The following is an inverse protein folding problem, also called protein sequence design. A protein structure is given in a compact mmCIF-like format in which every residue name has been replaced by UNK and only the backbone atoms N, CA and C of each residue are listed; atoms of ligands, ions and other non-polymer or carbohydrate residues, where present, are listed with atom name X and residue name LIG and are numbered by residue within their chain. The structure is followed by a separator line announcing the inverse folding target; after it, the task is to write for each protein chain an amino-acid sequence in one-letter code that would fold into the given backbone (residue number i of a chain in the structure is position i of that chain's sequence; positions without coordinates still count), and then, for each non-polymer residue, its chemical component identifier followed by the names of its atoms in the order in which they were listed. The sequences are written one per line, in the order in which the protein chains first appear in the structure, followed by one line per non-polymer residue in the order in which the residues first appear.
data_IF_038162416514
#
_entry.id   IF_038162416514
#
_cell.length_a   1.000
_cell.length_b   1.000
_cell.length_c   1.000
_cell.angle_alpha   90.00
_cell.angle_beta   90.00
_cell.angle_gamma   90.00
#
_symmetry.space_group_name_H-M   'P 1'
#
loop_
_entity.id
_entity.type
_entity.pdbx_description
1 polymer ?
#
# COMPACT_ATOMS: atom_id res chain seq x y z
N UNK A 1 2.28 19.29 21.47
CA UNK A 1 2.70 17.38 21.69
C UNK A 1 2.05 16.78 20.52
N UNK A 2 3.27 15.75 20.10
CA UNK A 2 2.65 15.40 18.82
C UNK A 2 1.48 14.34 18.71
N UNK A 3 0.26 13.76 17.96
CA UNK A 3 -0.71 13.23 17.81
C UNK A 3 0.45 11.74 17.41
N UNK A 4 1.11 11.92 17.06
CA UNK A 4 2.15 10.75 16.85
C UNK A 4 2.28 9.72 17.98
N UNK A 5 1.22 10.16 19.37
CA UNK A 5 1.68 9.06 20.60
C UNK A 5 0.75 8.61 20.94
N UNK A 6 -0.11 7.72 19.97
CA UNK A 6 -0.70 6.22 19.74
C UNK A 6 -0.23 5.30 20.10
N UNK A 7 0.96 5.27 19.62
CA UNK A 7 2.00 3.97 19.77
C UNK A 7 2.35 3.85 20.80
N UNK A 8 2.36 4.58 22.27
CA UNK A 8 2.87 4.60 23.24
C UNK A 8 1.70 3.26 23.98
N UNK A 9 1.29 1.97 23.60
CA UNK A 9 1.15 0.87 24.35
C UNK A 9 1.49 -0.57 23.74
N UNK A 10 2.48 -1.47 24.22
CA UNK A 10 2.96 -2.69 24.38
C UNK A 10 1.25 -3.53 23.53
N UNK A 11 2.18 -4.01 22.22
CA UNK A 11 1.41 -5.03 21.67
C UNK A 11 -0.01 -4.81 21.10
N UNK A 12 -0.12 -4.95 19.13
CA UNK A 12 0.15 -5.90 18.74
C UNK A 12 0.45 -6.08 17.31
N UNK A 13 1.23 -6.19 17.02
CA UNK A 13 1.82 -6.60 15.41
C UNK A 13 0.96 -7.19 14.43
N UNK A 14 -0.09 -8.23 15.13
CA UNK A 14 -0.89 -8.67 14.86
C UNK A 14 -2.18 -7.82 13.69
N UNK A 15 -2.38 -6.60 15.07
CA UNK A 15 -3.85 -5.86 14.21
C UNK A 15 -2.74 -5.03 13.44
N UNK A 16 -1.98 -4.72 12.97
CA UNK A 16 -0.99 -3.84 12.24
C UNK A 16 -0.99 -4.51 11.69
N UNK A 17 -0.60 -6.20 10.82
CA UNK A 17 -0.69 -6.67 9.78
C UNK A 17 -1.69 -7.07 9.44
N UNK A 18 -3.09 -7.35 10.06
CA UNK A 18 -3.88 -7.24 9.13
C UNK A 18 -4.85 -5.99 8.98
N UNK A 19 -4.70 -4.89 8.89
CA UNK A 19 -4.81 -3.49 8.83
C UNK A 19 -4.58 -3.55 7.38
N UNK A 20 -3.06 -3.82 7.16
CA UNK A 20 -2.43 -3.98 5.68
C UNK A 20 -3.33 -4.92 4.95
N UNK A 21 -3.36 -5.71 5.30
CA UNK A 21 -4.17 -7.09 4.22
C UNK A 21 -5.05 -6.63 3.92
N UNK A 22 -6.06 -6.26 5.06
CA UNK A 22 -7.20 -5.27 4.63
C UNK A 22 -7.17 -4.32 3.30
N UNK A 23 -6.27 -3.75 3.92
CA UNK A 23 -6.28 -2.46 2.50
C UNK A 23 -5.54 -2.42 1.16
N UNK A 24 -4.69 -3.90 1.26
CA UNK A 24 -4.41 -4.54 -0.15
C UNK A 24 -6.04 -5.42 -1.21
N UNK A 25 -6.47 -6.04 -0.27
CA UNK A 25 -7.96 -6.78 -0.82
C UNK A 25 -8.61 -5.53 -1.11
N UNK A 26 -8.83 -4.35 -0.50
CA UNK A 26 -9.78 -3.43 -0.76
C UNK A 26 -9.15 -2.43 -2.17
N UNK A 27 -8.04 -2.11 -2.43
CA UNK A 27 -7.40 -1.89 -3.44
C UNK A 27 -7.27 -2.31 -4.51
N UNK A 28 -7.59 -3.53 -4.42
CA UNK A 28 -7.54 -4.37 -5.90
C UNK A 28 -8.57 -4.06 -6.89
N UNK A 29 -9.64 -4.26 -6.36
CA UNK A 29 -11.01 -3.97 -7.34
C UNK A 29 -11.34 -2.40 -7.84
N UNK A 30 -10.57 -1.01 -6.94
CA UNK A 30 -10.46 0.11 -7.25
C UNK A 30 -9.72 0.08 -7.92
N UNK A 31 -8.20 -0.33 -8.20
CA UNK A 31 -6.40 -0.47 -8.98
C UNK A 31 -7.84 -0.65 -10.32
N UNK A 32 -7.80 -2.23 -10.58
CA UNK A 32 -8.29 -2.39 -11.93
C UNK A 32 -9.63 -1.50 -12.71
N UNK A 33 -10.26 -0.98 -11.36
CA UNK A 33 -11.80 -0.23 -12.06
C UNK A 33 -10.66 1.06 -12.61
N UNK A 34 -9.58 1.73 -12.08
CA UNK A 34 -9.72 3.14 -12.07
C UNK A 34 -8.25 2.84 -13.67
N UNK A 35 -7.85 1.28 -13.43
CA UNK A 35 -6.86 1.22 -14.48
C UNK A 35 -7.58 -0.21 -15.23
N UNK A 36 -8.57 -0.02 -16.32
CA UNK A 36 -9.02 -1.55 -17.11
C UNK A 36 -8.01 -2.33 -17.49
N UNK A 37 -6.77 -1.78 -17.86
CA UNK A 37 -5.84 -2.48 -18.72
C UNK A 37 -5.20 -3.48 -17.93
N UNK A 38 -5.32 -3.15 -16.28
CA UNK A 38 -4.80 -4.42 -15.34
C UNK A 38 -5.97 -5.44 -15.08
N UNK A 39 -6.94 -5.11 -15.28
CA UNK A 39 -8.24 -6.01 -14.96
C UNK A 39 -8.26 -7.87 -14.95
N UNK A 40 -6.70 -7.96 -15.33
CA UNK A 40 -6.86 -9.30 -15.53
C UNK A 40 -5.93 -9.92 -14.38
N UNK A 41 -5.37 -8.67 -13.31
CA UNK A 41 -5.49 -9.23 -11.87
C UNK A 41 -6.50 -9.63 -10.77
N UNK A 42 -7.67 -9.37 -11.40
CA UNK A 42 -9.20 -10.07 -10.79
C UNK A 42 -9.88 -11.56 -11.00
N UNK A 43 -8.80 -12.05 -11.99
CA UNK A 43 -8.94 -13.69 -11.96
C UNK A 43 -8.34 -14.27 -10.62
N UNK A 44 -9.00 -15.32 -10.06
CA UNK A 44 -8.53 -15.84 -8.68
C UNK A 44 -7.21 -16.17 -8.44
N UNK A 45 -6.63 -16.85 -9.76
CA UNK A 45 -4.89 -16.98 -9.09
C UNK A 45 -4.23 -15.57 -9.23
N UNK A 46 -4.54 -14.74 -9.66
CA UNK A 46 -3.71 -13.77 -9.64
C UNK A 46 -4.34 -13.01 -8.27
N UNK A 47 -5.33 -12.60 -8.13
CA UNK A 47 -5.92 -12.30 -6.56
C UNK A 47 -4.53 -12.85 -5.70
N UNK A 48 -4.99 -14.29 -5.58
CA UNK A 48 -3.93 -14.92 -4.39
C UNK A 48 -2.50 -14.11 -4.55
N UNK A 49 -1.90 -13.88 -5.37
CA UNK A 49 -0.37 -13.43 -6.06
C UNK A 49 -0.45 -12.12 -5.31
N UNK A 50 -1.25 -11.20 -5.29
CA UNK A 50 -1.60 -9.66 -5.19
C UNK A 50 -1.26 -9.90 -3.59
N UNK A 51 -2.63 -10.74 -3.24
CA UNK A 51 -2.84 -10.59 -1.75
C UNK A 51 -1.54 -11.11 -0.71
N UNK A 52 -0.47 -11.91 -1.82
CA UNK A 52 0.85 -12.17 -1.11
C UNK A 52 2.01 -11.39 -0.84
N UNK A 53 1.86 -10.03 -2.07
CA UNK A 53 2.69 -9.46 -2.21
C UNK A 53 2.79 -8.12 -1.94
N UNK A 54 1.34 -7.61 -1.93
CA UNK A 54 1.13 -6.08 -1.37
C UNK A 54 0.80 -5.94 0.01
N UNK A 55 0.23 -6.47 0.44
CA UNK A 55 0.67 -6.32 2.14
C UNK A 55 1.74 -6.07 2.73
N UNK A 56 2.99 -7.15 1.87
CA UNK A 56 4.15 -6.87 2.27
C UNK A 56 4.83 -5.63 2.12
N UNK A 57 4.36 -5.20 1.03
CA UNK A 57 4.93 -3.88 0.37
C UNK A 57 4.60 -2.96 1.55
N UNK A 58 3.10 -2.86 2.03
CA UNK A 58 2.13 -2.29 2.95
C UNK A 58 3.01 -2.12 3.98
N UNK A 59 3.09 -3.44 4.46
CA UNK A 59 4.23 -3.70 6.08
C UNK A 59 5.25 -2.76 5.87
N UNK A 60 6.12 -3.32 4.95
CA UNK A 60 7.47 -3.25 5.11
C UNK A 60 7.97 -1.49 4.83
N UNK A 61 7.10 -1.24 3.32
CA UNK A 61 7.05 0.14 3.34
C UNK A 61 7.02 1.25 4.61
N UNK A 62 5.51 1.10 5.64
CA UNK A 62 5.80 1.96 6.84
C UNK A 62 6.62 1.91 7.51
N UNK A 63 7.30 0.58 8.11
CA UNK A 63 7.70 -0.34 8.97
C UNK A 63 9.73 0.38 8.40
N UNK A 64 9.78 0.46 7.04
CA UNK A 64 11.20 1.56 6.81
C UNK A 64 10.81 3.05 6.79
N UNK A 65 9.68 3.56 6.52
CA UNK A 65 9.38 4.90 6.57
C UNK A 65 9.81 5.35 8.08
N UNK A 66 9.32 4.64 9.08
CA UNK A 66 9.38 5.06 10.73
C UNK A 66 10.24 4.90 10.96
N UNK A 67 11.50 4.69 10.50
CA UNK A 67 12.92 4.08 10.65
C UNK A 67 12.63 2.89 11.96
N UNK A 68 12.10 2.12 11.98
CA UNK A 68 11.42 1.08 13.06
C UNK A 68 12.73 -0.37 12.57
N UNK A 69 13.22 -0.43 11.42
CA UNK A 69 14.08 -1.32 10.85
C UNK A 69 15.18 -1.50 11.59
N UNK A 70 15.83 -0.01 11.91
CA UNK A 70 16.75 -0.10 12.82
C UNK A 70 17.23 -0.82 14.41
N UNK A 71 15.68 -1.00 14.45
CA UNK A 71 15.90 -2.06 15.85
C UNK A 71 15.51 -3.70 15.42
N UNK A 72 16.55 -3.89 15.58
CA UNK A 72 16.64 -5.71 16.11
C UNK A 72 15.39 -6.60 15.95
N UNK A 73 14.87 -6.33 17.22
CA UNK A 73 14.46 -6.98 18.41
C UNK A 73 12.98 -6.41 17.68
N UNK A 74 12.87 -5.20 17.12
CA UNK A 74 11.05 -4.70 16.41
C UNK A 74 10.97 -5.81 15.30
N UNK A 75 12.56 -5.56 14.36
CA UNK A 75 12.04 -6.30 13.21
C UNK A 75 12.02 -7.95 13.52
N UNK A 76 12.53 -8.47 14.27
CA UNK A 76 12.80 -10.27 14.52
C UNK A 76 10.82 -10.38 15.27
N UNK A 77 10.03 -9.35 15.99
CA UNK A 77 9.09 -9.32 16.33
C UNK A 77 7.95 -9.35 15.13
N UNK A 78 7.99 -8.55 14.40
CA UNK A 78 7.61 -8.15 13.40
C UNK A 78 7.41 -9.43 12.09
N UNK A 79 8.11 -9.89 12.18
CA UNK A 79 8.86 -11.22 11.06
C UNK A 79 8.13 -12.28 11.61
N UNK A 80 8.01 -12.45 13.02
CA UNK A 80 7.13 -13.46 13.86
C UNK A 80 5.84 -13.47 13.53
N UNK A 81 5.30 -12.51 13.81
CA UNK A 81 4.09 -12.10 13.61
C UNK A 81 4.01 -12.13 12.02
N UNK A 82 4.68 -11.68 11.07
CA UNK A 82 4.22 -12.40 9.85
C UNK A 82 4.58 -13.66 9.26
N UNK A 83 5.31 -14.52 9.93
CA UNK A 83 5.35 -15.87 9.80
C UNK A 83 3.79 -17.19 10.34
N UNK A 84 3.44 -16.08 11.33
CA UNK A 84 2.11 -16.14 11.87
C UNK A 84 0.72 -16.26 10.96
N UNK A 85 0.66 -15.51 10.80
CA UNK A 85 -0.69 -14.87 10.09
C UNK A 85 -0.21 -14.67 8.44
N UNK A 86 0.26 -15.38 8.08
CA UNK A 86 0.69 -15.61 6.47
C UNK A 86 1.08 -16.70 6.35
N UNK A 87 0.77 -16.91 4.63
CA UNK A 87 1.10 -17.99 4.39
C UNK A 87 2.83 -18.49 4.68
N UNK A 88 3.32 -19.60 5.10
CA UNK A 88 4.36 -20.43 4.65
C UNK A 88 5.72 -19.72 3.74
N UNK A 89 6.57 -19.21 4.06
CA UNK A 89 7.55 -18.23 2.66
C UNK A 89 7.03 -16.88 3.34
N UNK A 90 5.86 -16.64 3.54
CA UNK A 90 5.61 -14.95 3.56
C UNK A 90 7.19 -14.14 4.43
N UNK A 91 7.29 -15.06 5.49
CA UNK A 91 8.32 -14.03 6.26
C UNK A 91 9.78 -13.98 5.29
N UNK A 92 9.96 -14.83 4.62
CA UNK A 92 11.50 -14.95 4.02
C UNK A 92 11.24 -13.69 2.80
N UNK A 93 10.02 -13.51 1.86
CA UNK A 93 9.30 -12.64 1.24
C UNK A 93 9.47 -11.08 1.87
N UNK A 94 9.34 -11.07 3.28
CA UNK A 94 9.26 -9.80 3.93
C UNK A 94 11.04 -9.10 4.46
N UNK A 95 11.65 -10.54 4.61
CA UNK A 95 13.33 -10.04 4.96
C UNK A 95 13.82 -9.67 3.54
N UNK A 96 13.65 -10.59 2.61
CA UNK A 96 14.46 -9.57 1.29
C UNK A 96 13.52 -8.58 0.81
N UNK A 97 12.53 -8.14 1.12
CA UNK A 97 12.17 -6.80 0.86
C UNK A 97 12.87 -5.71 1.31
N UNK A 98 13.08 -6.11 3.05
CA UNK A 98 13.50 -5.19 4.03
C UNK A 98 14.91 -5.28 3.59
N UNK A 99 15.47 -6.14 3.04
CA UNK A 99 17.04 -6.12 2.52
C UNK A 99 16.91 -5.52 1.40
N UNK A 100 16.45 -5.53 0.47
CA UNK A 100 16.54 -4.77 -0.38
C UNK A 100 16.57 -3.41 -0.82
N UNK A 101 15.05 -2.66 -0.15
CA UNK A 101 15.05 -1.56 0.48
C UNK A 101 16.46 -0.81 1.14
N UNK A 102 16.84 -1.11 1.96
CA UNK A 102 17.97 -0.94 2.83
C UNK A 102 19.05 -0.99 2.07
N UNK A 103 19.04 -1.89 1.29
CA UNK A 103 20.50 -1.48 0.34
C UNK A 103 20.01 -0.58 -1.00
N UNK A 104 18.97 -0.21 -1.50
CA UNK A 104 18.73 0.62 -2.50
C UNK A 104 18.64 1.87 -1.82
N UNK A 105 17.60 2.26 -0.69
CA UNK A 105 17.28 3.72 -0.05
C UNK A 105 18.41 4.17 0.86
N UNK A 106 19.53 4.80 0.44
CA UNK A 106 20.63 5.46 1.27
C UNK A 106 20.18 7.12 1.68
N UNK A 107 19.02 7.44 0.78
CA UNK A 107 18.25 8.80 0.94
C UNK A 107 16.93 7.98 0.86
N UNK A 108 15.85 8.80 2.71
CA UNK A 108 14.79 8.22 2.27
C UNK A 108 13.63 9.04 1.03
N UNK A 109 14.28 9.58 0.38
CA UNK A 109 13.66 10.35 -1.08
C UNK A 109 13.02 9.45 -1.85
N UNK A 110 13.35 7.82 -2.30
CA UNK A 110 12.93 7.09 -3.17
C UNK A 110 12.38 5.58 -2.52
N UNK A 111 12.07 5.59 -1.42
CA UNK A 111 11.23 4.72 -0.83
C UNK A 111 10.07 4.16 -1.58
N UNK A 112 9.20 4.90 -2.00
CA UNK A 112 7.95 4.44 -2.93
C UNK A 112 8.07 3.89 -4.14
N UNK A 113 9.73 4.50 -5.12
CA UNK A 113 9.87 3.95 -6.33
C UNK A 113 10.64 2.21 -5.90
N UNK A 114 11.64 2.20 -5.10
CA UNK A 114 12.47 1.17 -4.75
C UNK A 114 11.15 -0.05 -4.22
N UNK A 115 9.92 0.49 -3.58
CA UNK A 115 9.06 -0.55 -3.08
C UNK A 115 7.82 -0.91 -4.59
N UNK A 116 7.44 0.01 -5.29
CA UNK A 116 6.78 -0.23 -6.85
C UNK A 116 7.70 -1.40 -7.73
N UNK A 117 9.12 -1.41 -7.51
CA UNK A 117 9.85 -1.68 -8.22
C UNK A 117 10.08 -3.27 -7.80
N UNK A 118 10.33 -3.58 -6.28
CA UNK A 118 10.50 -4.53 -5.80
C UNK A 118 9.27 -5.33 -5.81
N UNK A 119 8.43 -5.08 -6.13
CA UNK A 119 6.59 -5.35 -6.32
C UNK A 119 6.82 -5.89 -7.43
N UNK A 120 6.67 -5.31 -8.27
CA UNK A 120 6.74 -5.47 -10.05
C UNK A 120 7.56 -6.60 -9.73
N UNK A 121 8.72 -6.38 -9.85
CA UNK A 121 10.17 -7.96 -9.53
C UNK A 121 9.14 -9.04 -9.38
N UNK A 122 8.74 -9.14 -7.93
CA UNK A 122 8.23 -10.36 -7.12
C UNK A 122 6.77 -10.46 -8.34
N UNK A 123 5.98 -9.57 -8.72
CA UNK A 123 4.85 -10.18 -9.53
C UNK A 123 5.40 -10.48 -11.55
N UNK A 124 6.57 -10.37 -11.56
CA UNK A 124 6.64 -10.71 -12.86
C UNK A 124 7.35 -12.37 -12.59
N UNK A 125 7.44 -12.83 -11.40
CA UNK A 125 7.95 -14.26 -10.76
C UNK A 125 6.47 -15.10 -11.33
N UNK A 126 5.67 -14.56 -11.26
CA UNK A 126 4.68 -15.44 -11.05
C UNK A 126 3.40 -15.24 -11.65
N UNK A 127 3.17 -14.12 -12.15
CA UNK A 127 2.24 -13.84 -13.29
C UNK A 127 2.64 -14.44 -14.88
N UNK A 128 1.37 -14.59 -15.98
CA UNK A 128 1.32 -14.78 -17.20
C UNK A 128 1.92 -14.24 -18.18
N UNK A 129 2.59 -14.64 -19.16
CA UNK A 129 3.23 -13.70 -19.99
C UNK A 129 2.69 -12.04 -20.17
N UNK A 130 1.42 -11.84 -20.74
CA UNK A 130 0.65 -10.69 -21.00
C UNK A 130 0.89 -9.75 -19.82
N UNK A 131 0.61 -10.56 -18.14
CA UNK A 131 0.51 -9.83 -17.07
C UNK A 131 2.12 -9.05 -16.76
N UNK A 132 2.78 -10.07 -17.43
CA UNK A 132 4.61 -9.99 -17.13
C UNK A 132 4.57 -8.36 -17.63
N UNK A 133 4.66 -7.88 -19.12
CA UNK A 133 4.66 -7.22 -20.00
C UNK A 133 4.28 -5.94 -19.57
N UNK A 134 2.66 -6.20 -19.01
CA UNK A 134 1.79 -5.15 -18.27
C UNK A 134 2.80 -4.26 -17.25
N UNK A 135 3.46 -5.36 -16.01
CA UNK A 135 3.75 -4.67 -14.65
C UNK A 135 4.99 -3.94 -14.97
N UNK A 136 5.72 -4.38 -16.19
CA UNK A 136 7.33 -4.20 -16.87
C UNK A 136 7.24 -2.40 -17.28
N UNK A 137 6.24 -2.26 -17.30
CA UNK A 137 5.44 -0.76 -18.34
C UNK A 137 5.94 -0.10 -16.17
N UNK A 138 6.75 1.26 -16.93
CA UNK A 138 7.27 2.52 -15.89
C UNK A 138 5.68 2.81 -15.79
N UNK A 139 5.09 2.86 -16.04
CA UNK A 139 3.02 3.47 -15.68
C UNK A 139 2.94 2.39 -14.73
N UNK A 140 3.28 1.07 -14.62
CA UNK A 140 2.86 0.62 -13.52
C UNK A 140 3.20 1.09 -11.90
N UNK A 141 4.43 1.33 -12.51
CA UNK A 141 6.14 1.40 -11.13
C UNK A 141 5.47 2.76 -10.40
N UNK A 142 5.27 3.83 -11.48
CA UNK A 142 4.58 5.08 -11.38
C UNK A 142 3.41 5.10 -10.63
N UNK A 143 2.54 4.16 -11.29
CA UNK A 143 0.90 4.65 -10.10
C UNK A 143 1.17 3.93 -8.94
N UNK A 144 2.00 2.83 -8.72
CA UNK A 144 2.14 2.40 -7.22
C UNK A 144 2.94 2.78 -6.39
N UNK A 145 3.88 3.51 -7.28
CA UNK A 145 4.61 4.75 -6.13
C UNK A 145 3.56 5.90 -5.75
N UNK A 146 3.13 6.53 -6.19
CA UNK A 146 2.06 7.35 -6.24
C UNK A 146 1.30 6.52 -5.12
N UNK A 147 0.32 5.63 -5.36
CA UNK A 147 -0.37 5.01 -4.78
C UNK A 147 -0.09 4.88 -2.93
N UNK A 148 1.30 3.95 -3.23
CA UNK A 148 2.26 4.64 -2.17
C UNK A 148 2.39 5.42 -1.25
N UNK A 149 3.11 6.63 -1.63
CA UNK A 149 2.93 8.03 -1.49
C UNK A 149 1.56 8.67 -0.70
N UNK A 150 0.47 8.71 -1.45
CA UNK A 150 -0.73 8.74 -1.19
C UNK A 150 -1.82 8.19 0.37
N UNK A 151 -1.18 6.67 0.21
CA UNK A 151 -1.99 5.74 0.99
C UNK A 151 -1.57 6.55 2.36
N UNK A 152 -0.03 6.75 2.72
CA UNK A 152 0.69 7.21 3.92
C UNK A 152 0.96 8.34 4.50
N UNK A 153 0.92 9.24 3.65
CA UNK A 153 0.85 10.46 3.66
C UNK A 153 1.83 11.44 4.56
N UNK A 154 2.46 12.03 3.95
CA UNK A 154 3.32 13.53 4.84
C UNK A 154 1.83 13.98 5.14
N UNK A 155 1.81 13.62 6.94
CA UNK A 155 1.02 14.25 8.07
C UNK A 155 -0.48 14.41 7.83
N UNK A 156 -1.01 14.87 6.98
CA UNK A 156 -2.37 15.33 7.20
C UNK A 156 -3.72 14.94 6.72
N UNK A 157 -3.73 13.74 5.74
CA UNK A 157 -5.13 13.58 5.33
C UNK A 157 -5.37 12.02 5.69
N UNK A 158 -6.81 11.61 6.56
CA UNK A 158 -7.18 10.27 6.65
C UNK A 158 -8.53 10.33 5.67
N UNK A 159 -8.02 9.88 4.27
CA UNK A 159 -8.82 9.10 3.44
C UNK A 159 -9.65 8.60 3.15
N UNK A 160 -9.76 7.59 4.24
CA UNK A 160 -11.08 6.28 4.51
C UNK A 160 -12.19 6.72 5.02
N UNK A 161 -11.82 7.93 6.55
CA UNK A 161 -12.94 8.42 6.99
C UNK A 161 -13.41 9.78 6.31
N UNK A 162 -13.02 10.53 5.54
CA UNK A 162 -13.84 11.48 4.46
C UNK A 162 -14.63 10.02 3.47
N UNK A 163 -13.60 9.34 2.79
CA UNK A 163 -15.05 8.86 2.08
C UNK A 163 -16.12 8.07 2.37
N UNK A 164 -15.81 7.27 3.41
CA UNK A 164 -16.61 6.48 4.53
C UNK A 164 -18.04 7.96 4.95
N UNK A 165 -17.53 8.66 5.66
CA UNK A 165 -18.57 10.07 6.29
C UNK A 165 -19.66 10.26 4.93
N UNK A 166 -18.65 10.95 3.76
CA UNK A 166 -19.29 11.49 2.77
C UNK A 166 -19.69 11.30 1.64
N UNK A 167 -19.67 9.84 1.17
CA UNK A 167 -20.52 8.78 0.17
C UNK A 167 -21.38 8.22 0.67
N UNK A 168 -22.50 8.58 -0.29
CA UNK A 168 -23.89 7.98 0.52
C UNK A 168 -24.55 7.77 -0.94
N UNK A 169 -23.79 7.75 -1.91
CA UNK A 169 -24.06 6.98 -3.43
C UNK A 169 -24.26 5.13 -3.33
N UNK A 170 -24.49 4.68 -4.41
CA UNK A 170 -24.21 3.17 -5.11
C UNK A 170 -23.27 3.23 -5.68
N UNK A 171 -22.55 2.84 -5.80
CA UNK A 171 -21.13 2.13 -6.34
C UNK A 171 -21.62 1.46 -7.88
N UNK A 172 -22.65 0.76 -7.66
CA UNK A 172 -22.80 -0.19 -8.53
C UNK A 172 -23.61 1.04 -9.92
N UNK A 173 -23.98 1.94 -9.39
CA UNK A 173 -24.42 2.75 -10.41
C UNK A 173 -23.64 3.66 -10.85
N UNK A 174 -24.01 4.25 -12.35
CA UNK A 174 -22.79 5.10 -12.85
C UNK A 174 -22.85 6.50 -11.78
N UNK A 175 -24.06 6.98 -11.65
CA UNK A 175 -24.30 8.34 -10.38
C UNK A 175 -23.27 8.06 -9.30
N UNK A 176 -23.58 6.83 -8.69
CA UNK A 176 -22.51 6.64 -7.28
C UNK A 176 -21.48 6.39 -8.11
N UNK A 177 -20.76 6.14 -8.82
CA UNK A 177 -19.17 5.97 -9.23
C UNK A 177 -18.90 7.52 -9.22
N UNK A 178 -19.97 8.31 -10.18
CA UNK A 178 -19.24 9.65 -9.94
C UNK A 178 -19.24 10.15 -8.92
N UNK A 179 -20.05 10.27 -8.11
CA UNK A 179 -20.38 11.00 -6.97
C UNK A 179 -18.77 9.83 -5.41
N UNK A 180 -18.36 8.83 -5.97
CA UNK A 180 -17.35 8.39 -5.41
C UNK A 180 -16.01 9.17 -6.03
N UNK A 181 -15.84 9.05 -7.26
CA UNK A 181 -14.81 10.08 -7.88
C UNK A 181 -14.69 11.23 -7.31
N UNK A 182 -16.06 12.23 -7.27
CA UNK A 182 -15.79 13.74 -7.36
C UNK A 182 -15.43 13.66 -5.67
N UNK A 183 -16.20 13.29 -4.53
CA UNK A 183 -15.40 12.82 -3.16
C UNK A 183 -13.84 12.41 -2.94
N UNK A 184 -13.34 11.22 -4.41
CA UNK A 184 -12.07 11.16 -3.72
C UNK A 184 -11.22 12.50 -4.49
N UNK A 185 -11.71 12.96 -5.43
CA UNK A 185 -11.26 14.45 -6.11
C UNK A 185 -11.12 15.53 -5.10
N UNK A 186 -12.84 15.91 -4.46
CA UNK A 186 -12.40 16.76 -3.20
C UNK A 186 -11.86 16.80 -1.83
N UNK A 187 -11.63 15.34 -1.70
CA UNK A 187 -10.72 15.09 -0.71
C UNK A 187 -8.99 15.42 -1.09
N UNK A 188 -8.71 14.89 -2.03
CA UNK A 188 -7.83 15.47 -3.06
C UNK A 188 -7.55 17.09 -2.98
N UNK A 189 -8.34 17.65 -3.64
CA UNK A 189 -8.30 19.36 -3.50
C UNK A 189 -8.56 19.88 -2.16
N UNK A 190 -9.00 19.14 -1.42
CA UNK A 190 -9.19 19.89 0.09
C UNK A 190 -8.12 19.69 0.63
N UNK A 191 -7.21 18.63 0.30
CA UNK A 191 -5.87 17.66 0.60
C UNK A 191 -5.11 18.78 0.67
N UNK A 192 -5.21 19.33 -0.80
CA UNK A 192 -3.94 20.68 -1.42
C UNK A 192 -4.61 21.60 -0.97
N UNK A 193 -5.80 22.69 -1.11
CA UNK A 193 -5.72 23.92 -0.25
C UNK A 193 -5.80 23.97 1.28
N UNK A 194 -6.07 23.21 2.25
CA UNK A 194 -5.33 23.21 3.53
C UNK A 194 -4.30 23.23 3.98
N UNK A 195 -3.25 22.90 2.85
CA UNK A 195 -1.81 22.65 3.01
C UNK A 195 -0.98 24.13 2.38
N UNK A 196 -2.45 25.26 1.29
CA UNK A 196 -1.39 26.41 1.13
C UNK A 196 -1.85 27.62 1.79
N UNK A 197 -2.94 27.40 2.91
CA UNK A 197 -3.11 28.35 3.53
C UNK A 197 -3.17 28.24 5.44
N UNK A 198 -2.00 27.02 5.82
CA UNK A 198 -1.04 27.01 6.92
C UNK A 198 0.34 27.39 6.75
N UNK A 199 0.55 28.41 5.52
CA UNK A 199 1.71 28.88 5.22
C UNK A 199 1.60 30.27 5.45
#
# INVERSE_FOLDING_TARGET
MSIFNIFSKKNDYKDYIFDKKTYSALSLAQFTSVFPEYSDFEEEQNIKIWDSIFPIVLVGYDFIRNNTHKDKNKLTDLTTEIKKLFHKGTDLLFQDYITFITEKSTTNEDLSKYSAYWMSKNLQLYLTGKLKNKIEEKRFLDIFSIFLKASYNDEKFNYHNFITQNFKGNMKTQEGMLEYFELTENFAKNLFISMRDTV
#
